data_IF_709620304309
#
_entry.id   IF_709620304309
#
_cell.length_a   1.000
_cell.length_b   1.000
_cell.length_c   1.000
_cell.angle_alpha   90.00
_cell.angle_beta   90.00
_cell.angle_gamma   90.00
#
_symmetry.space_group_name_H-M   'P 1'
#
loop_
_entity.id
_entity.type
_entity.pdbx_description
1 polymer ?
#
# COMPACT_ATOMS: atom_id res chain seq x y z
N UNK A 1 12.91 -26.99 0.19
CA UNK A 1 14.49 -27.51 -0.89
C UNK A 1 15.15 -28.95 -0.18
N UNK A 2 15.69 -28.87 1.11
CA UNK A 2 16.59 -30.03 1.10
C UNK A 2 15.94 -31.23 1.27
N UNK A 3 14.98 -31.45 1.68
CA UNK A 3 14.39 -32.75 1.44
C UNK A 3 15.05 -33.67 0.34
N UNK A 4 14.75 -32.92 -0.90
CA UNK A 4 14.70 -33.58 -2.26
C UNK A 4 16.18 -33.89 -2.81
N UNK A 5 17.13 -32.54 -2.31
CA UNK A 5 19.37 -32.66 -2.26
C UNK A 5 19.07 -33.65 -1.84
N UNK A 6 18.77 -34.45 -0.13
CA UNK A 6 19.14 -35.29 0.66
C UNK A 6 18.79 -36.75 -0.17
N UNK A 7 17.48 -36.43 -1.03
CA UNK A 7 17.33 -37.80 -1.09
C UNK A 7 18.56 -38.40 -2.56
N UNK A 8 18.68 -37.28 -3.94
CA UNK A 8 19.07 -37.26 -4.36
C UNK A 8 21.00 -37.47 -3.89
N UNK A 9 21.87 -36.52 -3.15
CA UNK A 9 23.29 -36.47 -3.08
C UNK A 9 23.45 -37.69 -1.81
N UNK A 10 22.52 -37.62 -0.77
CA UNK A 10 23.11 -38.82 0.28
C UNK A 10 21.94 -40.03 0.18
N UNK A 11 20.87 -40.01 -0.44
CA UNK A 11 20.27 -41.02 -0.05
C UNK A 11 20.62 -41.94 -1.81
N UNK A 12 21.12 -41.18 -2.78
CA UNK A 12 21.61 -41.72 -4.16
C UNK A 12 20.84 -41.82 -5.05
N UNK A 13 19.09 -41.65 -4.24
CA UNK A 13 17.80 -41.72 -5.34
C UNK A 13 18.11 -41.17 -6.67
N UNK A 14 17.68 -41.84 -7.29
CA UNK A 14 17.11 -41.50 -8.96
C UNK A 14 16.07 -40.31 -9.39
N UNK A 15 16.29 -39.83 -10.23
CA UNK A 15 15.49 -38.46 -10.52
C UNK A 15 13.72 -39.20 -10.82
N UNK A 16 13.70 -40.33 -10.95
CA UNK A 16 12.85 -40.97 -11.16
C UNK A 16 12.14 -41.24 -10.10
N UNK A 17 12.99 -42.07 -9.06
CA UNK A 17 12.35 -41.87 -8.00
C UNK A 17 11.65 -41.16 -6.97
N UNK A 18 12.42 -40.38 -6.68
CA UNK A 18 12.79 -38.86 -6.35
C UNK A 18 10.95 -38.12 -7.07
N UNK A 19 10.98 -38.53 -8.26
CA UNK A 19 9.50 -37.72 -8.87
C UNK A 19 8.14 -38.86 -8.17
N UNK A 20 8.74 -40.28 -8.29
CA UNK A 20 7.46 -40.82 -7.71
C UNK A 20 7.28 -40.88 -6.59
N UNK A 21 8.28 -40.91 -5.32
CA UNK A 21 8.34 -40.06 -3.73
C UNK A 21 7.15 -38.69 -3.79
N UNK A 22 7.67 -37.75 -4.71
CA UNK A 22 7.27 -36.68 -4.18
C UNK A 22 6.25 -36.07 -5.01
N UNK A 23 5.53 -36.57 -5.90
CA UNK A 23 4.64 -36.30 -7.03
C UNK A 23 5.29 -34.86 -8.14
N UNK A 24 6.48 -34.13 -7.73
CA UNK A 24 6.98 -33.56 -8.21
C UNK A 24 7.50 -33.74 -9.89
N UNK A 25 7.45 -32.88 -11.11
CA UNK A 25 7.82 -33.25 -12.01
C UNK A 25 9.68 -33.77 -12.26
N UNK A 26 9.78 -34.71 -13.01
CA UNK A 26 11.50 -34.27 -13.20
C UNK A 26 12.22 -33.62 -13.27
N UNK A 27 11.67 -32.64 -14.63
CA UNK A 27 12.11 -31.16 -14.55
C UNK A 27 12.43 -30.42 -13.49
N UNK A 28 11.63 -30.33 -12.62
CA UNK A 28 11.23 -29.84 -11.26
C UNK A 28 12.46 -30.02 -10.54
N UNK A 29 12.66 -31.24 -10.05
CA UNK A 29 13.77 -32.07 -9.35
C UNK A 29 15.42 -31.65 -9.78
N UNK A 30 15.23 -31.87 -11.09
CA UNK A 30 16.13 -32.15 -11.77
C UNK A 30 16.73 -30.39 -11.77
N UNK A 31 16.10 -29.19 -12.01
CA UNK A 31 16.46 -27.88 -12.14
C UNK A 31 16.99 -27.73 -10.44
N UNK A 32 16.45 -27.98 -9.07
CA UNK A 32 16.37 -28.18 -7.63
C UNK A 32 17.73 -29.03 -7.39
N UNK A 33 17.80 -29.73 -8.19
CA UNK A 33 19.08 -30.70 -7.39
C UNK A 33 20.57 -29.96 -8.12
N UNK A 34 20.15 -29.04 -9.46
CA UNK A 34 21.56 -28.56 -10.29
C UNK A 34 21.60 -27.18 -9.80
N UNK A 35 20.65 -26.72 -9.20
CA UNK A 35 20.85 -25.37 -8.84
C UNK A 35 21.64 -25.00 -7.14
N UNK A 36 22.75 -24.56 -7.25
CA UNK A 36 23.84 -24.26 -6.70
C UNK A 36 23.44 -23.73 -5.18
N UNK A 37 22.27 -22.99 -5.17
CA UNK A 37 21.86 -22.13 -4.10
C UNK A 37 20.35 -22.96 -4.15
N UNK A 38 20.14 -22.75 -2.47
CA UNK A 38 18.15 -23.09 -2.26
C UNK A 38 17.72 -22.01 -2.46
N UNK A 39 17.67 -21.18 -3.43
CA UNK A 39 16.80 -20.01 -3.66
C UNK A 39 15.20 -20.22 -3.38
N UNK A 40 14.47 -20.37 -2.60
CA UNK A 40 12.97 -20.39 -2.77
C UNK A 40 12.35 -20.33 -4.39
N UNK A 41 11.58 -20.40 -5.07
CA UNK A 41 11.10 -20.17 -6.00
C UNK A 41 10.14 -19.17 -5.66
N UNK A 42 10.52 -17.55 -6.04
CA UNK A 42 9.82 -16.75 -5.93
C UNK A 42 9.02 -16.51 -7.37
N UNK A 43 7.43 -16.75 -6.94
CA UNK A 43 6.56 -16.48 -8.56
C UNK A 43 6.63 -14.94 -8.43
N UNK A 44 7.35 -14.66 -9.46
CA UNK A 44 7.26 -13.62 -10.28
C UNK A 44 6.34 -13.19 -11.47
N UNK A 45 5.38 -13.07 -11.04
CA UNK A 45 4.31 -12.41 -12.32
C UNK A 45 4.84 -11.56 -13.12
N UNK A 46 5.36 -11.70 -14.77
CA UNK A 46 5.60 -10.86 -15.05
C UNK A 46 4.24 -9.90 -15.85
N UNK A 47 4.58 -8.69 -15.75
CA UNK A 47 3.80 -7.31 -16.33
C UNK A 47 3.68 -7.80 -17.21
N UNK A 48 2.04 -8.16 -17.34
CA UNK A 48 1.08 -8.57 -18.49
C UNK A 48 0.43 -7.38 -18.96
N UNK A 49 0.77 -7.44 -20.01
CA UNK A 49 0.19 -6.32 -21.12
C UNK A 49 -1.34 -5.65 -20.13
N UNK A 50 -1.09 -4.52 -20.02
CA UNK A 50 -2.69 -3.64 -19.19
C UNK A 50 -3.18 -2.54 -20.52
N UNK A 51 -4.18 -3.11 -20.53
CA UNK A 51 -5.09 -2.00 -21.35
C UNK A 51 -5.29 -0.19 -20.33
N UNK A 52 -4.49 -0.28 -19.35
CA UNK A 52 -4.82 1.03 -18.91
C UNK A 52 -3.11 1.75 -19.10
N UNK A 53 -2.33 0.59 -19.50
CA UNK A 53 -1.12 1.12 -19.46
C UNK A 53 -0.78 2.89 -20.70
N UNK A 54 -1.62 2.62 -21.63
CA UNK A 54 -1.08 3.82 -22.10
C UNK A 54 -2.35 5.26 -22.12
N UNK A 55 -3.05 5.22 -20.92
CA UNK A 55 -3.71 6.38 -20.07
C UNK A 55 -2.65 6.32 -18.79
N UNK A 56 -2.10 5.51 -18.50
CA UNK A 56 -1.21 6.10 -17.23
C UNK A 56 -0.85 7.56 -16.94
N UNK A 57 -0.13 8.32 -18.13
CA UNK A 57 0.22 9.23 -17.58
C UNK A 57 -1.03 10.59 -17.27
N UNK A 58 -1.47 10.09 -18.69
CA UNK A 58 -3.20 11.13 -18.63
C UNK A 58 -3.98 11.04 -17.10
N UNK A 59 -3.90 10.02 -16.36
CA UNK A 59 -4.36 9.60 -15.17
C UNK A 59 -3.72 9.88 -14.29
N UNK A 60 -2.53 10.12 -13.85
CA UNK A 60 -1.63 10.78 -13.50
C UNK A 60 -1.56 12.12 -13.15
N UNK A 61 -1.20 12.90 -14.35
CA UNK A 61 -1.68 14.21 -14.79
C UNK A 61 -2.92 14.69 -13.86
N UNK A 62 -4.30 13.78 -14.11
CA UNK A 62 -5.91 14.03 -13.67
C UNK A 62 -5.44 13.94 -12.29
N UNK A 63 -5.05 12.97 -11.47
CA UNK A 63 -5.07 12.60 -10.20
C UNK A 63 -4.08 13.42 -9.45
N UNK A 64 -2.88 14.02 -9.58
CA UNK A 64 -2.27 15.47 -9.58
C UNK A 64 -2.73 16.46 -9.08
N UNK A 65 -3.72 16.87 -10.51
CA UNK A 65 -4.72 18.11 -10.04
C UNK A 65 -5.57 18.25 -9.15
N UNK A 66 -6.54 16.95 -8.85
CA UNK A 66 -7.12 16.61 -7.91
C UNK A 66 -6.76 16.57 -6.74
N UNK A 67 -5.16 16.00 -6.06
CA UNK A 67 -4.83 16.54 -5.34
C UNK A 67 -4.90 17.52 -4.29
N UNK A 68 -4.55 18.80 -5.23
CA UNK A 68 -4.68 19.91 -5.40
C UNK A 68 -5.99 20.62 -5.00
N UNK A 69 -6.92 19.78 -4.84
CA UNK A 69 -8.40 20.67 -4.92
C UNK A 69 -9.20 20.10 -3.43
N UNK A 70 -10.35 20.81 -2.99
CA UNK A 70 -10.62 20.12 -2.13
C UNK A 70 -11.80 19.20 -2.20
N UNK A 71 -12.08 18.08 -1.60
CA UNK A 71 -12.25 16.63 -1.00
C UNK A 71 -13.47 16.89 -2.56
N UNK A 72 -14.63 17.54 -1.75
CA UNK A 72 -15.70 17.74 -2.41
C UNK A 72 -15.83 17.77 -4.23
N UNK A 73 -14.26 18.61 -4.57
CA UNK A 73 -14.58 19.03 -6.67
C UNK A 73 -13.28 18.00 -7.22
N UNK A 74 -13.18 16.96 -6.02
CA UNK A 74 -11.79 15.77 -6.93
C UNK A 74 -13.00 14.83 -7.92
N UNK A 75 -11.94 14.42 -8.81
CA UNK A 75 -13.11 13.45 -9.45
C UNK A 75 -13.21 12.16 -8.97
N UNK A 76 -13.89 11.66 -9.47
CA UNK A 76 -14.56 10.17 -8.97
C UNK A 76 -14.04 9.46 -10.04
N UNK A 77 -13.41 8.13 -9.25
CA UNK A 77 -13.46 6.97 -10.65
C UNK A 77 -14.08 6.65 -11.71
N UNK A 78 -15.14 6.81 -11.64
CA UNK A 78 -16.21 7.16 -12.62
C UNK A 78 -16.04 8.64 -13.77
N UNK A 79 -15.98 9.30 -12.86
CA UNK A 79 -15.45 10.41 -13.99
C UNK A 79 -14.29 10.10 -14.41
N UNK A 80 -12.88 10.06 -14.25
CA UNK A 80 -11.54 9.27 -14.73
C UNK A 80 -12.10 8.02 -15.81
N UNK A 81 -12.97 7.11 -15.19
CA UNK A 81 -13.58 6.01 -16.38
C UNK A 81 -13.76 7.12 -18.23
N UNK A 82 -15.11 7.76 -17.60
CA UNK A 82 -15.98 8.29 -18.28
C UNK A 82 -14.78 9.09 -19.50
N UNK A 83 -13.38 9.81 -18.73
CA UNK A 83 -12.47 10.75 -19.51
C UNK A 83 -11.59 9.60 -20.55
N UNK A 84 -11.10 8.70 -20.07
CA UNK A 84 -10.11 7.60 -20.82
C UNK A 84 -11.06 6.73 -21.67
N UNK A 85 -12.41 6.71 -21.18
CA UNK A 85 -13.03 6.17 -22.65
C UNK A 85 -13.71 7.12 -23.58
N UNK A 86 -13.34 8.29 -23.65
CA UNK A 86 -13.69 9.64 -24.57
C UNK A 86 -11.79 9.50 -25.33
N UNK A 87 -11.10 9.27 -24.53
CA UNK A 87 -9.86 8.91 -25.39
C UNK A 87 -9.55 7.37 -26.02
N UNK A 88 -10.56 6.60 -26.45
CA UNK A 88 -10.87 5.31 -26.59
C UNK A 88 -9.59 3.88 -25.76
N UNK A 89 -10.28 4.22 -24.17
CA UNK A 89 -10.04 2.77 -23.29
C UNK A 89 -11.47 2.19 -23.54
N UNK A 90 -11.20 0.83 -23.58
CA UNK A 90 -11.51 -0.28 -23.64
C UNK A 90 -11.88 -0.81 -22.65
N UNK A 91 -10.99 -0.76 -21.49
CA UNK A 91 -11.09 -1.60 -20.37
C UNK A 91 -11.84 -1.50 -18.90
N UNK A 92 -11.75 -2.36 -18.25
CA UNK A 92 -12.84 -2.52 -16.98
C UNK A 92 -12.48 -1.25 -16.41
N UNK A 93 -13.41 -1.22 -15.55
CA UNK A 93 -13.37 -0.42 -14.42
C UNK A 93 -12.47 -0.76 -12.96
N UNK A 94 -12.39 -2.08 -13.06
CA UNK A 94 -11.57 -3.02 -11.99
C UNK A 94 -10.46 -2.20 -12.48
N UNK A 95 -9.53 -2.33 -13.77
CA UNK A 95 -8.38 -2.36 -13.37
C UNK A 95 -7.62 -0.64 -13.05
N UNK A 96 -8.77 0.40 -13.94
CA UNK A 96 -8.93 1.75 -13.23
C UNK A 96 -8.58 2.19 -11.75
N UNK A 97 -9.71 1.53 -10.91
CA UNK A 97 -10.14 1.44 -9.60
C UNK A 97 -8.49 1.14 -8.87
N UNK A 98 -7.94 0.14 -9.27
CA UNK A 98 -6.67 -0.78 -9.26
C UNK A 98 -5.78 0.25 -9.07
N UNK A 99 -5.51 1.02 -10.41
CA UNK A 99 -5.07 1.70 -10.05
C UNK A 99 -4.64 3.12 -9.12
N UNK A 100 -5.78 3.36 -9.44
CA UNK A 100 -6.30 4.83 -8.56
C UNK A 100 -6.09 4.27 -7.12
N UNK A 101 -6.20 3.52 -6.36
CA UNK A 101 -5.94 3.03 -5.47
C UNK A 101 -4.15 3.17 -4.89
N UNK A 102 -3.49 2.24 -5.91
CA UNK A 102 -2.00 2.00 -5.85
C UNK A 102 -1.38 3.36 -5.66
N UNK A 103 -1.87 4.28 -6.63
CA UNK A 103 -0.99 5.81 -6.77
C UNK A 103 -1.30 6.65 -5.54
N UNK A 104 -3.03 6.51 -4.87
CA UNK A 104 -2.85 6.73 -4.17
C UNK A 104 -2.28 6.89 -2.47
N UNK A 105 -2.04 5.51 -2.30
CA UNK A 105 -1.08 4.37 -1.50
C UNK A 105 -0.12 5.04 -1.33
N UNK A 106 0.84 5.05 -2.57
CA UNK A 106 2.08 5.76 -2.77
C UNK A 106 2.17 7.31 -2.47
N UNK A 107 1.41 8.54 -2.19
CA UNK A 107 1.34 9.70 -2.45
C UNK A 107 1.04 9.76 -0.89
N UNK A 108 -0.16 9.12 -0.38
CA UNK A 108 -0.02 9.21 1.21
C UNK A 108 1.42 8.64 2.21
N UNK A 109 2.59 7.79 0.73
CA UNK A 109 3.70 7.82 1.78
C UNK A 109 4.40 9.38 1.46
N UNK A 110 4.06 10.30 1.02
CA UNK A 110 4.91 11.67 1.10
C UNK A 110 4.47 11.83 2.68
N UNK A 111 5.59 12.09 3.05
CA UNK A 111 6.35 12.20 4.71
C UNK A 111 5.75 13.35 4.74
N UNK A 112 5.00 13.49 5.80
CA UNK A 112 4.54 15.17 6.23
C UNK A 112 5.66 15.12 7.17
N UNK A 113 6.38 16.01 6.95
CA UNK A 113 8.32 16.20 7.31
C UNK A 113 7.02 17.32 8.76
N UNK A 114 7.46 16.46 10.10
CA UNK A 114 6.85 16.99 11.13
C UNK A 114 8.67 17.36 11.69
N UNK A 115 8.43 18.43 11.96
CA UNK A 115 9.80 19.75 12.43
C UNK A 115 9.34 19.50 13.82
N UNK A 116 9.84 18.62 14.68
CA UNK A 116 9.99 18.92 15.96
C UNK A 116 10.68 19.97 16.50
N UNK A 117 9.65 20.35 17.45
CA UNK A 117 9.90 21.97 18.34
C UNK A 117 10.35 20.86 19.60
N UNK A 118 11.76 21.76 19.98
CA UNK A 118 12.19 21.81 20.97
C UNK A 118 12.40 22.69 21.81
N UNK A 119 11.80 22.91 23.34
CA UNK A 119 11.32 23.86 23.75
C UNK A 119 12.21 23.73 25.16
N UNK A 120 12.87 24.62 25.44
CA UNK A 120 13.36 24.73 27.56
C UNK A 120 12.04 24.47 28.09
N UNK A 121 12.77 23.85 29.58
CA UNK A 121 11.52 23.95 30.56
C UNK A 121 10.98 25.64 30.60
N UNK A 122 9.88 25.77 30.32
CA UNK A 122 9.27 27.32 30.75
C UNK A 122 8.98 28.26 29.63
N UNK A 123 9.48 27.39 28.32
CA UNK A 123 9.80 28.49 26.75
C UNK A 123 8.47 28.09 25.96
N UNK A 124 7.75 27.19 26.27
CA UNK A 124 7.02 27.01 25.22
C UNK A 124 5.27 26.17 26.38
N UNK A 125 4.20 27.10 26.22
CA UNK A 125 3.04 26.57 27.15
C UNK A 125 2.46 25.76 26.12
N UNK A 126 1.76 24.72 26.52
CA UNK A 126 0.32 24.02 25.67
C UNK A 126 -1.11 24.49 26.38
N UNK A 127 -2.22 25.04 26.25
CA UNK A 127 -3.14 25.32 26.85
C UNK A 127 -4.44 24.87 25.25
N UNK A 128 -5.63 24.81 26.40
CA UNK A 128 -6.68 24.26 25.44
C UNK A 128 -7.73 24.72 26.07
N UNK A 129 -8.88 24.64 25.06
CA UNK A 129 -10.01 25.62 25.63
C UNK A 129 -11.43 24.34 25.97
N UNK A 130 -11.89 24.52 26.94
CA UNK A 130 -12.98 23.87 26.31
C UNK A 130 -14.23 24.39 27.19
N UNK A 131 -15.56 24.28 27.03
CA UNK A 131 -16.79 24.64 27.36
C UNK A 131 -17.22 23.83 28.71
N UNK A 132 -17.24 24.27 29.97
CA UNK A 132 -17.55 23.38 30.97
C UNK A 132 -19.07 23.60 31.57
N UNK A 133 -19.81 23.22 32.67
CA UNK A 133 -21.12 23.54 33.17
C UNK A 133 -20.71 23.88 34.71
N UNK A 134 -20.59 24.51 34.91
CA UNK A 134 -20.46 24.48 36.94
C UNK A 134 -21.55 25.55 37.41
N UNK A 135 -21.45 24.71 39.07
CA UNK A 135 -22.60 25.41 39.08
C UNK A 135 -21.60 26.53 40.44
N UNK A 136 -21.95 28.13 39.95
CA UNK A 136 -21.61 29.12 40.41
C UNK A 136 -22.48 30.07 41.73
N UNK A 137 -22.52 29.53 43.44
CA UNK A 137 -23.26 30.45 43.81
C UNK A 137 -24.69 29.79 43.95
N UNK A 138 -24.90 28.60 43.59
CA UNK A 138 -26.40 27.74 43.50
C UNK A 138 -26.58 27.78 41.81
N UNK A 139 -26.40 28.85 41.20
CA UNK A 139 -26.80 28.89 39.53
C UNK A 139 -26.04 28.19 38.85
N UNK A 140 -26.31 27.27 38.09
CA UNK A 140 -25.48 26.54 37.10
C UNK A 140 -25.04 27.14 35.89
N UNK A 141 -23.87 27.55 35.47
CA UNK A 141 -23.40 28.25 34.49
C UNK A 141 -22.69 27.60 33.33
N UNK A 142 -22.67 27.99 31.67
CA UNK A 142 -21.65 27.25 31.26
C UNK A 142 -20.68 28.31 31.00
N UNK A 143 -18.94 27.43 31.31
CA UNK A 143 -18.04 28.81 31.34
C UNK A 143 -17.07 28.07 30.32
N UNK A 144 -16.10 29.37 29.67
CA UNK A 144 -15.35 28.88 28.63
C UNK A 144 -13.89 28.78 29.61
N UNK A 145 -13.09 27.82 29.55
CA UNK A 145 -11.93 27.02 30.57
C UNK A 145 -11.26 26.83 29.73
N UNK A 146 -9.68 27.50 30.15
CA UNK A 146 -8.80 26.90 29.65
C UNK A 146 -7.88 25.79 30.58
N UNK A 147 -7.44 25.06 29.91
CA UNK A 147 -7.03 24.03 30.60
C UNK A 147 -5.60 24.37 30.44
N UNK A 148 -4.36 24.02 31.59
CA UNK A 148 -3.06 24.25 30.97
C UNK A 148 -2.15 23.14 32.16
N UNK A 149 -1.66 21.99 31.73
CA UNK A 149 -0.80 21.51 32.14
C UNK A 149 1.05 22.10 32.69
N UNK A 150 0.87 21.97 33.84
CA UNK A 150 2.56 22.50 34.19
C UNK A 150 3.87 21.14 34.26
#
# INVERSE_FOLDING_TARGET
>A
MGKIRRMYFRDKLSLHEIAKRTGLSRNTIRKWVRASESKQPVYQRRAVFNKLSPFHDLLEQALRADALRAKQHRRSAKALLAMIRAEGYDGGYSQLTAFVRHWRGEQGKVVRAFVPLAFALGEAFQFDWSEEGLLIGGVFRRVQVAHMKL
#
